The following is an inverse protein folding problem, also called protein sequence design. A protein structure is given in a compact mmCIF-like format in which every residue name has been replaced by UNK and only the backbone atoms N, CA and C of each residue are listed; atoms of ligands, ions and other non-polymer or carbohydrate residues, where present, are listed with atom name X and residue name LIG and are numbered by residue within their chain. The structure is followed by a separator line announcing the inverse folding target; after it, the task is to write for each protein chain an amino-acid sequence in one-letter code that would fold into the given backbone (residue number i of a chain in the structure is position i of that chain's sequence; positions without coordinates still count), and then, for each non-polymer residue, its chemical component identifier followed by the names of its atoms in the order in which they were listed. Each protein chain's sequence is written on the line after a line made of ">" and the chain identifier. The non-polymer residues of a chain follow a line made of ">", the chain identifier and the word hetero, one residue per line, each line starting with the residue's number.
data_IF_833502529649
#
_entry.id   IF_833502529649
#
_cell.length_a   1.000
_cell.length_b   1.000
_cell.length_c   1.000
_cell.angle_alpha   90.00
_cell.angle_beta   90.00
_cell.angle_gamma   90.00
#
_symmetry.space_group_name_H-M   'P 1'
#
loop_
_entity.id
_entity.type
_entity.pdbx_description
1 polymer ?
#
# COMPACT_ATOMS: atom_id res chain seq x y z
N UNK A 1 7.10 15.53 7.65
CA UNK A 1 6.01 14.37 8.09
C UNK A 1 4.25 14.87 7.62
N UNK A 2 3.66 16.00 8.08
CA UNK A 2 2.12 16.27 8.04
C UNK A 2 2.00 15.94 6.47
N UNK A 3 2.47 16.76 5.55
CA UNK A 3 1.94 16.56 4.20
C UNK A 3 1.91 14.94 3.64
N UNK A 4 2.69 14.17 3.97
CA UNK A 4 2.46 12.15 4.12
C UNK A 4 1.70 11.56 4.58
N UNK A 5 1.55 12.02 5.44
CA UNK A 5 -0.06 11.28 6.47
C UNK A 5 -0.75 11.95 5.91
N UNK A 6 -1.36 13.29 5.62
CA UNK A 6 -2.66 13.87 4.97
C UNK A 6 -2.51 13.07 3.14
N UNK A 7 -1.53 12.87 2.54
CA UNK A 7 -1.45 12.24 1.82
C UNK A 7 -1.80 10.51 1.82
N UNK A 8 -1.58 9.85 2.42
CA UNK A 8 -2.07 8.87 3.03
C UNK A 8 -3.24 8.24 3.46
N UNK A 9 -3.75 9.80 4.16
CA UNK A 9 -5.47 9.71 4.85
C UNK A 9 -6.35 9.58 2.83
N UNK A 10 -5.51 10.28 2.30
CA UNK A 10 -6.30 10.66 0.92
C UNK A 10 -6.27 9.41 0.44
N UNK A 11 -5.11 8.59 0.20
CA UNK A 11 -5.36 7.01 -0.25
C UNK A 11 -6.23 6.29 0.50
N UNK A 12 -6.21 6.31 1.65
CA UNK A 12 -7.25 5.60 2.80
C UNK A 12 -8.94 5.95 2.37
N UNK A 13 -9.44 6.90 2.42
CA UNK A 13 -10.76 7.61 1.63
C UNK A 13 -10.49 6.84 0.68
N UNK A 14 -10.03 7.03 -0.66
CA UNK A 14 -9.76 6.22 -2.35
C UNK A 14 -10.11 4.61 -1.77
N UNK A 15 -9.45 3.60 -1.01
CA UNK A 15 -9.91 2.60 -0.70
C UNK A 15 -11.33 2.48 -0.15
N UNK A 16 -11.53 2.77 0.68
CA UNK A 16 -12.49 2.78 1.49
C UNK A 16 -14.27 3.00 0.51
N UNK A 17 -14.05 4.14 -0.43
CA UNK A 17 -14.71 4.44 -1.27
C UNK A 17 -15.18 3.47 -2.50
N UNK A 18 -13.55 2.77 -3.23
CA UNK A 18 -13.46 2.13 -4.20
C UNK A 18 -14.23 0.46 -3.38
N UNK A 19 -14.43 0.23 -2.05
CA UNK A 19 -15.22 -0.68 -1.69
C UNK A 19 -16.71 -0.71 -1.66
N UNK A 20 -17.05 0.59 -1.67
CA UNK A 20 -18.08 1.03 -1.58
C UNK A 20 -19.00 1.13 -2.70
N UNK A 21 -18.48 2.03 -3.89
CA UNK A 21 -19.13 1.51 -5.18
C UNK A 21 -19.24 0.70 -6.42
N UNK A 22 -20.48 -0.17 -6.26
CA UNK A 22 -20.69 -1.32 -7.26
C UNK A 22 -20.25 -1.17 -8.45
N UNK A 23 -19.08 -1.26 -8.66
CA UNK A 23 -18.46 -1.61 -9.90
C UNK A 23 -19.48 -2.39 -10.80
N UNK A 24 -19.76 -1.84 -11.64
CA UNK A 24 -20.41 -2.87 -13.13
C UNK A 24 -19.52 -4.15 -14.12
N UNK A 25 -18.54 -4.07 -13.50
CA UNK A 25 -17.54 -4.63 -15.04
C UNK A 25 -16.32 -5.28 -14.02
N UNK A 26 -15.73 -6.32 -13.98
CA UNK A 26 -14.87 -6.88 -13.00
C UNK A 26 -13.49 -6.26 -13.78
N UNK A 27 -13.46 -6.75 -15.30
CA UNK A 27 -11.83 -5.59 -15.50
C UNK A 27 -11.71 -4.64 -15.13
N UNK A 28 -12.49 -4.00 -15.00
CA UNK A 28 -12.70 -2.36 -14.82
C UNK A 28 -12.35 -1.75 -13.25
N UNK A 29 -13.01 -3.03 -12.63
CA UNK A 29 -12.33 -2.91 -11.14
C UNK A 29 -11.85 -3.15 -10.74
N UNK A 30 -10.55 -4.56 -11.30
CA UNK A 30 -9.45 -4.95 -11.06
C UNK A 30 -8.39 -3.64 -11.51
N UNK A 31 -8.33 -2.97 -12.95
CA UNK A 31 -7.55 -1.50 -12.82
C UNK A 31 -7.91 -0.72 -12.04
N UNK A 32 -8.90 -0.34 -11.81
CA UNK A 32 -9.25 0.83 -10.96
C UNK A 32 -8.79 0.62 -9.54
N UNK A 33 -8.67 -0.80 -8.76
CA UNK A 33 -7.92 -1.42 -7.79
C UNK A 33 -6.72 -1.10 -7.76
N UNK A 34 -5.83 -1.95 -9.02
CA UNK A 34 -4.77 -1.70 -9.61
C UNK A 34 -4.06 -0.32 -9.43
N UNK A 35 -4.51 0.64 -9.87
CA UNK A 35 -4.42 1.83 -9.96
C UNK A 35 -4.62 2.71 -8.11
N UNK A 36 -5.64 2.25 -7.57
CA UNK A 36 -5.60 2.83 -6.31
C UNK A 36 -4.59 2.41 -5.26
N UNK A 37 -4.13 1.10 -5.62
CA UNK A 37 -2.92 0.77 -5.50
C UNK A 37 -1.38 1.32 -5.51
N UNK A 38 -1.49 1.29 -6.72
CA UNK A 38 -0.46 2.12 -7.04
C UNK A 38 0.03 3.50 -6.58
N UNK A 39 -0.70 4.02 -6.25
CA UNK A 39 -0.30 5.42 -5.37
C UNK A 39 0.34 5.03 -3.89
N UNK A 40 -0.25 3.91 -3.35
CA UNK A 40 0.97 3.22 -2.05
C UNK A 40 2.07 3.19 -2.73
N UNK A 41 2.54 2.79 -4.09
CA UNK A 41 3.88 2.19 -4.27
C UNK A 41 5.04 3.81 -4.27
N UNK A 42 3.48 4.83 -5.06
CA UNK A 42 4.25 5.79 -5.42
C UNK A 42 4.81 6.86 -4.22
N UNK A 43 3.88 6.84 -3.74
CA UNK A 43 4.24 7.54 -1.68
C UNK A 43 5.20 7.01 -0.96
N UNK A 44 5.66 5.23 -1.43
CA UNK A 44 6.45 4.78 -0.47
C UNK A 44 7.99 5.18 -1.32
N UNK A 45 7.83 5.53 -2.40
CA UNK A 45 8.85 5.89 -3.50
C UNK A 45 9.67 7.08 -3.17
N UNK A 46 8.47 7.99 -3.05
CA UNK A 46 8.18 9.51 -1.98
C UNK A 46 9.65 9.75 -0.85
N UNK A 47 8.82 8.57 -0.19
CA UNK A 47 8.68 8.71 1.44
C UNK A 47 10.71 8.73 1.08
N UNK A 48 11.32 7.63 0.98
CA UNK A 48 12.47 6.96 0.69
C UNK A 48 12.97 7.78 0.02
N UNK A 49 13.03 8.79 -0.63
CA UNK A 49 13.90 9.68 -1.35
C UNK A 49 14.10 10.97 -1.12
N UNK A 50 12.52 11.14 -0.06
CA UNK A 50 12.95 12.92 0.50
C UNK A 50 13.97 13.30 0.92
N UNK A 51 14.39 14.33 1.44
CA UNK A 51 15.63 14.17 2.51
C UNK A 51 14.80 15.08 3.59
N UNK A 52 13.91 15.46 3.56
CA UNK A 52 12.64 16.47 4.25
C UNK A 52 12.22 15.72 5.62
N UNK A 53 12.58 14.75 5.54
CA UNK A 53 12.15 13.57 6.74
C UNK A 53 13.53 12.40 7.11
N UNK A 54 13.53 12.52 8.20
CA UNK A 54 14.21 11.52 9.37
C UNK A 54 13.95 10.19 8.61
N UNK A 55 15.39 9.66 9.12
CA UNK A 55 14.75 7.95 8.38
C UNK A 55 14.02 7.20 9.61
N UNK A 56 13.50 7.59 10.54
CA UNK A 56 12.71 7.12 11.44
C UNK A 56 11.34 7.60 11.18
N UNK A 57 11.05 8.90 10.74
CA UNK A 57 9.78 9.14 10.17
C UNK A 57 9.92 8.89 8.77
N UNK A 58 10.66 7.96 7.92
CA UNK A 58 10.42 7.63 6.39
C UNK A 58 9.95 6.21 7.02
N UNK A 59 10.78 5.61 7.97
CA UNK A 59 10.14 3.76 7.76
C UNK A 59 8.59 3.93 9.17
N UNK A 60 8.00 5.13 9.61
CA UNK A 60 6.79 4.96 10.26
C UNK A 60 6.39 5.28 9.13
N UNK A 61 6.46 6.20 8.32
CA UNK A 61 5.20 6.12 7.39
C UNK A 61 4.99 4.99 6.61
N UNK A 62 6.60 4.75 5.98
CA UNK A 62 6.67 3.46 5.04
C UNK A 62 5.76 2.24 5.99
N UNK A 63 5.74 1.75 7.08
CA UNK A 63 5.15 0.77 7.78
C UNK A 63 4.08 1.24 7.85
N UNK A 64 3.28 2.55 7.81
CA UNK A 64 1.69 3.01 7.92
C UNK A 64 1.39 2.60 6.71
N UNK A 65 1.83 2.87 5.43
CA UNK A 65 1.78 2.73 3.96
C UNK A 65 1.34 0.97 3.46
N UNK A 66 2.68 0.58 4.00
CA UNK A 66 2.27 -1.10 4.14
C UNK A 66 1.25 -1.57 4.85
N UNK A 67 1.10 -0.84 6.14
CA UNK A 67 -0.40 -1.84 6.67
C UNK A 67 -1.48 -1.19 5.93
N UNK A 68 -1.48 0.00 5.43
CA UNK A 68 -2.77 0.29 4.73
C UNK A 68 -2.80 -0.48 3.49
N UNK A 69 -2.06 -0.92 2.68
CA UNK A 69 -1.89 -2.15 1.70
C UNK A 69 -2.45 -3.27 2.08
N UNK A 70 -1.84 -4.18 3.25
CA UNK A 70 -2.04 -5.07 3.73
C UNK A 70 -3.13 -5.30 4.28
N UNK A 71 -4.40 -4.01 4.51
CA UNK A 71 -5.60 -4.06 5.52
C UNK A 71 -6.17 -4.38 4.47
N UNK A 72 -6.09 -3.54 2.88
CA UNK A 72 -6.77 -3.66 1.57
C UNK A 72 -6.92 -4.82 0.32
N UNK A 73 -6.10 -5.94 1.08
CA UNK A 73 -5.89 -7.09 -0.11
C UNK A 73 -6.64 -8.03 0.80
N UNK A 74 -8.48 -8.33 0.47
CA UNK A 74 -8.90 -9.69 0.77
C UNK A 74 -8.95 -10.42 -0.29
N UNK A 75 -9.14 -10.19 -1.29
CA UNK A 75 -9.42 -11.29 -3.07
C UNK A 75 -8.18 -11.71 -3.30
N UNK A 76 -8.61 -12.35 -4.14
CA UNK A 76 -6.83 -13.54 -5.13
C UNK A 76 -6.28 -11.73 -5.62
N UNK A 77 -7.53 -11.16 -6.59
CA UNK A 77 -6.48 -9.84 -7.22
C UNK A 77 -6.07 -9.04 -6.55
N UNK A 78 -6.70 -8.89 -4.76
CA UNK A 78 -6.01 -7.85 -4.57
C UNK A 78 -4.51 -8.44 -3.97
N UNK A 79 -4.37 -9.65 -3.69
CA UNK A 79 -3.21 -10.35 -3.33
C UNK A 79 -2.29 -9.78 -4.40
N UNK A 80 -2.56 -10.25 -6.00
CA UNK A 80 -1.94 -10.37 -6.80
C UNK A 80 -0.74 -9.06 -7.22
N UNK A 81 -1.96 -7.96 -7.12
CA UNK A 81 -1.15 -6.75 -7.13
C UNK A 81 -0.93 -6.41 -6.02
N UNK A 82 -1.32 -6.88 -4.77
CA UNK A 82 -0.29 -6.23 -3.78
C UNK A 82 1.31 -6.96 -3.86
N UNK A 83 1.64 -8.28 -4.02
CA UNK A 83 2.81 -8.97 -4.57
C UNK A 83 3.37 -7.99 -5.49
N UNK A 84 2.93 -7.53 -6.97
CA UNK A 84 3.64 -6.85 -7.49
C UNK A 84 3.98 -5.54 -6.99
N UNK A 85 3.36 -4.93 -6.04
CA UNK A 85 3.83 -3.85 -5.29
C UNK A 85 5.02 -4.41 -4.77
N UNK A 86 5.19 -5.12 -3.67
CA UNK A 86 5.74 -5.47 -3.02
C UNK A 86 7.29 -5.88 -3.62
N UNK A 87 7.02 -6.65 -4.36
CA UNK A 87 8.14 -7.01 -5.28
C UNK A 87 8.90 -5.61 -6.34
N UNK A 88 8.11 -5.01 -6.74
CA UNK A 88 8.82 -3.68 -7.19
C UNK A 88 9.73 -2.95 -6.19
N UNK A 89 8.91 -3.15 -5.15
CA UNK A 89 9.67 -2.37 -4.22
C UNK A 89 10.89 -2.68 -3.54
N UNK A 90 10.95 -4.47 -3.22
CA UNK A 90 12.09 -5.19 -2.35
C UNK A 90 13.24 -5.41 -3.45
N UNK A 91 12.68 -5.82 -4.20
CA UNK A 91 13.98 -6.67 -5.52
C UNK A 91 14.00 -5.52 -6.30
N UNK A 92 13.32 -4.88 -7.03
CA UNK A 92 13.97 -3.83 -8.37
C UNK A 92 14.02 -3.09 -7.87
N UNK A 93 13.47 -1.75 -7.08
CA UNK A 93 14.50 -0.89 -6.48
C UNK A 93 14.49 -0.80 -5.21
N UNK A 94 15.00 -1.81 -4.10
CA UNK A 94 15.07 -1.93 -3.34
C UNK A 94 15.59 -0.70 -2.14
N UNK A 95 14.05 -0.67 -1.92
CA UNK A 95 13.79 0.54 -0.94
C UNK A 95 13.12 0.02 0.37
N UNK A 96 12.85 -1.09 0.73
CA UNK A 96 12.35 -1.27 1.59
C UNK A 96 12.95 -2.29 2.05
N UNK A 97 12.58 -2.94 3.20
CA UNK A 97 13.77 -3.87 4.31
C UNK A 97 12.38 -5.33 3.91
N UNK A 98 13.56 -6.78 4.43
CA UNK A 98 12.63 -7.70 4.56
C UNK A 98 11.88 -7.62 5.79
N UNK A 99 12.05 -7.16 6.65
CA UNK A 99 11.69 -6.40 8.20
C UNK A 99 10.22 -5.47 7.81
N UNK A 100 10.29 -4.71 6.67
CA UNK A 100 8.96 -4.36 6.00
C UNK A 100 7.95 -4.86 5.05
N UNK A 101 8.22 -6.09 4.73
CA UNK A 101 8.02 -7.28 3.76
C UNK A 101 7.37 -8.18 4.94
N UNK A 102 7.84 -8.59 5.78
CA UNK A 102 7.50 -9.28 7.04
C UNK A 102 6.11 -8.86 7.56
N UNK A 103 6.43 -7.82 8.02
CA UNK A 103 5.14 -6.75 8.50
C UNK A 103 4.58 -6.51 7.85
N UNK A 104 4.27 -6.47 6.58
CA UNK A 104 2.71 -6.51 5.81
C UNK A 104 2.26 -7.90 5.87
N UNK A 105 2.79 -8.68 5.86
CA UNK A 105 2.30 -10.07 5.64
C UNK A 105 1.30 -10.44 7.47
N UNK A 106 2.34 -9.98 8.10
CA UNK A 106 1.64 -10.46 9.59
C UNK A 106 0.46 -9.97 9.78
N UNK A 107 0.39 -8.74 9.18
CA UNK A 107 -0.98 -7.68 9.16
C UNK A 107 -2.25 -8.24 8.51
N UNK A 108 -1.53 -8.78 6.87
CA UNK A 108 -2.62 -9.38 5.92
C UNK A 108 -3.16 -10.71 7.28
N UNK A 109 -2.32 -11.39 7.35
CA UNK A 109 -2.84 -12.68 7.76
C UNK A 109 -3.51 -12.73 8.74
N UNK A 110 -3.46 -11.04 9.77
CA UNK A 110 -4.52 -11.18 11.07
C UNK A 110 -6.19 -10.95 10.37
N UNK A 111 -6.03 -10.43 8.96
CA UNK A 111 -7.69 -10.55 8.52
C UNK A 111 -8.02 -11.47 7.57
N UNK A 112 -7.28 -12.64 7.65
CA UNK A 112 -7.98 -13.90 7.00
C UNK A 112 -8.83 -14.83 7.91
N UNK A 113 -9.10 -14.02 9.23
CA UNK A 113 -9.47 -15.14 10.44
C UNK A 113 -10.36 -14.14 11.11
N UNK A 114 -10.78 -12.89 10.85
CA UNK A 114 -11.57 -11.75 11.36
C UNK A 114 -13.28 -11.58 10.98
#
# INVERSE_FOLDING_TARGET
>A
MEKYKKELDRIRVIFENFYTVKVTSSDKEYETNKINKQQIQQLIVRIKQTQDLSQTDQQDLVNEALILLAKNTGSAEDIEIAEQILDHLFFELKIISQHEVDRFYQCNATRRWE
#
